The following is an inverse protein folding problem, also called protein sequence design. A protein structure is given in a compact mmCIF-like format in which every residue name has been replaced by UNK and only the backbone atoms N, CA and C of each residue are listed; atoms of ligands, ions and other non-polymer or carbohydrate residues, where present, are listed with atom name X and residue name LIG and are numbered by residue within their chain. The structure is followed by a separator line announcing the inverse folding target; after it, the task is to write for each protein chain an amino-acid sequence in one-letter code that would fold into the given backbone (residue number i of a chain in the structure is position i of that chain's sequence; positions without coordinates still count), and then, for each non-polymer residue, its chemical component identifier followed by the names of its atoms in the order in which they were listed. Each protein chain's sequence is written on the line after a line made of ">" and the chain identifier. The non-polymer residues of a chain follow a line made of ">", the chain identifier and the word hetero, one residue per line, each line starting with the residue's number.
data_IF_972054324685
#
_entry.id   IF_972054324685
#
_cell.length_a   1.000
_cell.length_b   1.000
_cell.length_c   1.000
_cell.angle_alpha   90.00
_cell.angle_beta   90.00
_cell.angle_gamma   90.00
#
_symmetry.space_group_name_H-M   'P 1'
#
loop_
_entity.id
_entity.type
_entity.pdbx_description
1 polymer ?
#
# COMPACT_ATOMS: atom_id res chain seq x y z
N UNK A 1 55.27 -14.18 7.59
CA UNK A 1 53.92 -14.30 6.70
C UNK A 1 53.07 -13.32 7.27
N UNK A 2 53.05 -12.27 7.40
CA UNK A 2 52.35 -10.88 8.43
C UNK A 2 51.01 -11.08 7.85
N UNK A 3 49.69 -11.30 8.52
CA UNK A 3 48.53 -11.75 9.19
C UNK A 3 48.12 -10.10 9.00
N UNK A 4 47.34 -9.86 7.83
CA UNK A 4 46.39 -8.86 7.94
C UNK A 4 44.88 -8.58 8.84
N UNK A 5 44.83 -7.80 9.54
CA UNK A 5 43.52 -8.42 10.47
C UNK A 5 42.10 -8.00 9.45
N UNK A 6 41.18 -8.26 9.54
CA UNK A 6 39.60 -8.55 8.88
C UNK A 6 38.86 -7.17 10.13
N UNK A 7 39.26 -5.85 9.71
CA UNK A 7 39.03 -5.28 10.75
C UNK A 7 38.08 -3.60 9.98
N UNK A 8 37.78 -3.77 9.11
CA UNK A 8 37.82 -3.02 8.50
C UNK A 8 36.41 -2.47 7.54
N UNK A 9 35.64 -3.36 7.48
CA UNK A 9 34.93 -3.62 6.50
C UNK A 9 33.20 -3.61 6.93
N UNK A 10 33.30 -3.94 7.95
CA UNK A 10 31.74 -3.08 9.04
C UNK A 10 31.90 -1.55 9.46
N UNK A 11 32.67 -1.29 9.89
CA UNK A 11 33.02 0.55 9.72
C UNK A 11 32.28 1.54 9.07
N UNK A 12 32.84 1.02 7.61
CA UNK A 12 33.00 1.64 6.29
C UNK A 12 31.12 1.58 5.78
N UNK A 13 30.63 0.39 6.37
CA UNK A 13 29.36 -0.15 5.94
C UNK A 13 28.54 0.31 6.94
N UNK A 14 28.49 0.62 8.31
CA UNK A 14 28.11 1.55 9.02
C UNK A 14 28.27 2.89 8.91
N UNK A 15 29.29 3.46 8.71
CA UNK A 15 29.28 5.28 7.83
C UNK A 15 28.57 5.33 6.78
N UNK A 16 28.71 4.99 5.89
CA UNK A 16 27.84 4.64 4.49
C UNK A 16 26.38 4.55 4.86
N UNK A 17 26.17 3.96 5.83
CA UNK A 17 24.35 3.90 6.67
C UNK A 17 23.92 5.20 7.27
N UNK A 18 25.07 5.72 8.12
CA UNK A 18 24.55 6.80 9.01
C UNK A 18 24.88 8.19 7.83
N UNK A 19 25.82 8.21 7.20
CA UNK A 19 25.84 9.16 6.13
C UNK A 19 24.17 8.96 5.07
N UNK A 20 24.43 8.20 4.59
CA UNK A 20 22.85 7.82 3.99
C UNK A 20 21.32 8.25 4.63
N UNK A 21 21.38 7.93 6.16
CA UNK A 21 20.45 8.38 7.20
C UNK A 21 20.40 9.76 7.15
N UNK A 22 21.43 10.69 7.67
CA UNK A 22 21.51 11.75 7.49
C UNK A 22 21.29 12.61 6.44
N UNK A 23 21.82 12.52 5.21
CA UNK A 23 21.50 13.15 3.82
C UNK A 23 20.05 12.68 3.38
N UNK A 24 19.42 11.82 3.65
CA UNK A 24 17.58 11.32 3.94
C UNK A 24 17.44 12.30 4.59
N UNK A 25 17.37 12.65 6.15
CA UNK A 25 16.68 13.56 7.10
C UNK A 25 17.01 14.57 6.77
N UNK A 26 18.68 15.21 6.79
CA UNK A 26 18.49 16.64 5.95
C UNK A 26 17.56 17.42 4.92
N UNK A 27 17.65 16.10 3.76
CA UNK A 27 17.00 16.62 2.68
C UNK A 27 15.22 16.57 3.58
N UNK A 28 14.86 15.41 3.86
CA UNK A 28 13.40 15.69 4.95
C UNK A 28 13.22 17.17 5.11
N UNK A 29 13.99 16.64 6.36
CA UNK A 29 14.29 18.56 6.66
C UNK A 29 13.86 19.74 6.00
N UNK A 30 14.74 20.09 5.15
CA UNK A 30 14.68 20.79 4.22
C UNK A 30 13.83 21.58 2.97
N UNK A 31 13.19 20.00 2.55
CA UNK A 31 12.25 20.13 1.96
C UNK A 31 10.48 20.48 2.77
N UNK A 32 10.77 20.21 3.77
CA UNK A 32 9.86 20.67 4.78
C UNK A 32 9.35 22.27 5.34
N UNK A 33 11.01 22.56 5.36
CA UNK A 33 11.12 24.58 5.88
C UNK A 33 11.69 25.69 5.03
N UNK A 34 11.53 25.13 3.36
CA UNK A 34 12.17 25.60 2.64
C UNK A 34 10.82 26.65 1.71
N UNK A 35 10.15 25.92 1.47
CA UNK A 35 8.60 26.30 0.93
C UNK A 35 7.42 25.06 0.81
N UNK A 36 6.63 26.11 1.25
CA UNK A 36 5.39 25.04 1.62
C UNK A 36 4.73 24.35 0.25
N UNK A 37 4.98 25.15 -0.62
CA UNK A 37 4.51 24.65 -1.93
C UNK A 37 5.39 23.44 -2.22
N UNK A 38 6.51 22.87 -2.41
CA UNK A 38 7.11 21.87 -2.04
C UNK A 38 6.75 20.65 -1.69
N UNK A 39 6.36 21.05 0.10
CA UNK A 39 5.95 20.05 1.13
C UNK A 39 4.67 19.67 0.12
N UNK A 40 3.73 20.69 -0.50
CA UNK A 40 2.79 20.10 -1.12
C UNK A 40 2.94 18.72 -2.18
N UNK A 41 4.03 19.05 -3.06
CA UNK A 41 4.23 18.43 -4.19
C UNK A 41 4.80 17.09 -3.93
N UNK A 42 5.42 16.97 -2.37
CA UNK A 42 6.18 15.85 -2.34
C UNK A 42 5.02 14.84 -1.19
N UNK A 43 4.16 15.62 -0.65
CA UNK A 43 3.07 14.75 0.19
C UNK A 43 2.51 14.53 -1.33
N UNK A 44 1.92 14.87 -2.30
CA UNK A 44 1.49 14.47 -3.33
C UNK A 44 1.52 13.36 -3.90
N UNK A 45 2.86 13.61 -4.15
CA UNK A 45 4.13 12.21 -4.42
C UNK A 45 3.91 11.37 -3.90
N UNK A 46 4.10 11.29 -2.62
CA UNK A 46 4.05 10.05 -1.43
C UNK A 46 2.83 9.72 -1.39
N UNK A 47 1.55 10.21 -1.78
CA UNK A 47 0.03 9.93 -1.82
C UNK A 47 0.00 9.25 -2.73
N UNK A 48 0.27 9.18 -4.00
CA UNK A 48 0.19 8.75 -5.38
C UNK A 48 1.17 7.44 -5.15
N UNK A 49 2.33 7.30 -4.85
CA UNK A 49 3.24 6.32 -5.17
C UNK A 49 2.28 5.23 -3.77
N UNK A 50 1.92 5.93 -2.56
CA UNK A 50 0.95 4.72 -1.66
C UNK A 50 -0.54 4.21 -2.45
N UNK A 51 -0.84 5.28 -3.21
CA UNK A 51 -1.89 4.43 -3.53
C UNK A 51 -1.75 3.74 -4.87
N UNK A 52 -0.70 3.66 -5.54
CA UNK A 52 -0.32 3.07 -6.43
C UNK A 52 0.03 1.49 -6.07
N UNK A 53 0.84 1.66 -4.82
CA UNK A 53 1.46 0.47 -3.79
C UNK A 53 -0.23 -0.29 -3.55
N UNK A 54 -0.78 0.41 -2.94
CA UNK A 54 -1.67 0.18 -2.20
C UNK A 54 -3.04 -0.67 -3.21
N UNK A 55 -3.49 -0.20 -4.13
CA UNK A 55 -3.83 -0.89 -5.43
C UNK A 55 -3.60 -1.74 -6.12
N UNK A 56 -2.05 -2.10 -6.55
CA UNK A 56 -1.56 -3.00 -7.13
C UNK A 56 -1.75 -4.49 -5.96
N UNK A 57 -1.74 -4.21 -4.64
CA UNK A 57 -1.98 -4.83 -3.92
C UNK A 57 -3.42 -5.50 -3.47
N UNK A 58 -4.24 -4.66 -3.38
CA UNK A 58 -5.17 -4.63 -3.42
C UNK A 58 -6.20 -5.46 -4.53
N UNK A 59 -5.51 -5.37 -6.09
CA UNK A 59 -5.94 -6.10 -7.39
C UNK A 59 -5.51 -7.28 -7.45
N UNK A 60 -4.27 -7.18 -6.67
CA UNK A 60 -3.43 -8.64 -6.77
C UNK A 60 -3.70 -9.78 -5.97
N UNK A 61 -4.30 -9.54 -4.65
CA UNK A 61 -4.80 -10.31 -3.61
C UNK A 61 -5.81 -11.27 -3.57
N UNK A 62 -6.74 -10.49 -4.32
CA UNK A 62 -8.62 -11.25 -4.68
C UNK A 62 -7.68 -12.50 -6.20
N UNK A 63 -6.42 -12.22 -6.68
CA UNK A 63 -6.27 -12.76 -7.86
C UNK A 63 -5.42 -14.59 -6.97
N UNK A 64 -4.76 -14.05 -6.08
CA UNK A 64 -4.07 -14.91 -5.21
C UNK A 64 -4.69 -15.60 -4.45
N UNK A 65 -5.99 -15.96 -4.13
CA UNK A 65 -7.24 -16.45 -3.42
C UNK A 65 -7.95 -17.69 -4.18
N UNK A 66 -8.05 -16.83 -6.08
CA UNK A 66 -8.69 -17.66 -6.80
C UNK A 66 -7.58 -19.02 -6.91
N UNK A 67 -6.49 -19.02 -6.97
CA UNK A 67 -5.26 -20.02 -6.96
C UNK A 67 -5.30 -21.10 -5.84
N UNK A 68 -5.12 -19.82 -4.71
CA UNK A 68 -5.09 -20.55 -3.30
C UNK A 68 -6.55 -21.76 -3.41
N UNK A 69 -7.32 -21.05 -3.78
CA UNK A 69 -8.82 -22.12 -4.00
C UNK A 69 -8.74 -23.18 -4.66
N UNK A 70 -7.57 -23.20 -5.87
CA UNK A 70 -7.21 -24.65 -6.63
C UNK A 70 -6.12 -25.58 -5.76
N UNK A 71 -5.67 -24.93 -4.17
CA UNK A 71 -4.21 -25.72 -4.25
C UNK A 71 -5.38 -26.92 -2.96
N UNK A 72 -4.66 -27.81 -2.87
CA UNK A 72 -5.06 -28.99 -1.46
C UNK A 72 -4.52 -28.04 -0.07
N UNK A 73 -5.66 -27.99 1.08
CA UNK A 73 -5.20 -27.71 2.51
C UNK A 73 -4.50 -28.38 2.69
N UNK A 74 -3.44 -27.93 3.11
CA UNK A 74 -1.74 -28.64 4.07
C UNK A 74 -0.99 -29.14 3.03
N UNK A 75 -1.25 -28.72 1.65
CA UNK A 75 -0.17 -29.20 0.26
C UNK A 75 0.81 -28.04 0.41
N UNK A 76 2.21 -28.38 -0.28
CA UNK A 76 3.26 -27.36 0.10
C UNK A 76 2.99 -26.07 -0.96
N UNK A 77 1.62 -26.00 -2.29
CA UNK A 77 1.45 -25.00 -2.97
C UNK A 77 0.87 -24.24 -1.79
N UNK A 78 -0.09 -24.53 -1.15
CA UNK A 78 -1.33 -24.05 -0.22
C UNK A 78 -0.33 -22.82 0.92
N UNK A 79 0.94 -23.77 1.48
CA UNK A 79 1.28 -23.32 2.84
C UNK A 79 2.53 -21.70 1.92
N UNK A 80 2.83 -21.74 0.93
CA UNK A 80 3.14 -20.95 0.10
C UNK A 80 2.45 -19.95 -0.04
N UNK A 81 1.40 -20.09 -0.69
CA UNK A 81 0.26 -18.52 -0.88
C UNK A 81 0.14 -18.47 0.34
N UNK A 82 -0.07 -18.94 1.53
CA UNK A 82 -0.36 -18.42 3.03
C UNK A 82 0.77 -17.41 3.33
N UNK A 83 1.74 -17.95 2.90
CA UNK A 83 3.13 -16.76 3.27
C UNK A 83 2.82 -15.89 2.91
N UNK A 84 2.89 -15.87 0.87
CA UNK A 84 2.57 -14.85 0.23
C UNK A 84 1.45 -13.66 0.32
N UNK A 85 0.72 -13.95 0.56
CA UNK A 85 -0.66 -13.14 0.99
C UNK A 85 -0.47 -12.53 2.34
N UNK A 86 -0.11 -13.13 3.29
CA UNK A 86 -0.01 -12.59 4.56
C UNK A 86 1.32 -11.24 4.13
N UNK A 87 2.56 -11.67 3.64
CA UNK A 87 3.57 -10.62 3.33
C UNK A 87 3.27 -9.50 2.51
N UNK A 88 2.39 -10.45 1.57
CA UNK A 88 1.62 -8.96 0.47
C UNK A 88 0.54 -8.12 1.55
N UNK A 89 -0.26 -8.57 2.11
CA UNK A 89 -1.14 -7.69 3.22
C UNK A 89 -0.29 -6.89 3.66
N UNK A 90 0.64 -7.29 5.46
CA UNK A 90 1.61 -6.80 5.65
C UNK A 90 2.23 -5.80 5.86
N UNK A 91 3.09 -6.18 4.53
CA UNK A 91 4.02 -5.16 4.52
C UNK A 91 3.72 -4.52 2.76
N UNK A 92 2.82 -4.35 1.86
CA UNK A 92 2.86 -3.42 1.02
C UNK A 92 1.13 -3.00 1.11
N UNK A 93 0.31 -3.95 1.63
CA UNK A 93 -1.66 -3.64 0.97
C UNK A 93 -1.55 -2.37 2.65
N UNK A 94 -1.53 -3.12 3.75
CA UNK A 94 -1.36 -2.67 4.86
C UNK A 94 -0.59 -0.63 5.16
N UNK A 95 0.83 -0.48 5.50
CA UNK A 95 1.12 0.49 5.18
C UNK A 95 1.24 1.44 4.11
N UNK A 96 0.53 1.11 3.04
CA UNK A 96 0.36 1.51 1.41
C UNK A 96 -0.82 2.80 2.11
N UNK A 97 -1.91 1.62 2.41
CA UNK A 97 -3.21 2.01 2.74
C UNK A 97 -3.29 3.32 3.89
N UNK A 98 -2.26 3.46 5.04
CA UNK A 98 -2.21 4.16 6.39
C UNK A 98 -1.74 5.43 5.48
N UNK A 99 -0.67 5.34 5.22
CA UNK A 99 0.19 6.42 4.10
C UNK A 99 -0.80 6.92 3.08
N UNK A 100 -1.62 6.02 2.42
CA UNK A 100 -2.53 6.70 1.22
C UNK A 100 -3.63 8.05 2.26
N UNK A 101 -4.07 7.30 3.52
CA UNK A 101 -5.31 8.17 4.23
C UNK A 101 -4.38 8.98 4.74
N UNK A 102 -3.62 9.15 5.88
CA UNK A 102 -2.50 10.27 6.16
C UNK A 102 -2.41 11.64 5.10
N UNK A 103 -1.81 11.04 3.95
CA UNK A 103 -1.45 12.03 2.98
C UNK A 103 -2.96 12.77 2.23
N UNK A 104 -3.84 11.73 2.21
CA UNK A 104 -4.81 12.29 1.71
C UNK A 104 -5.81 13.30 2.06
N UNK A 105 -6.21 12.70 3.76
CA UNK A 105 -6.50 13.57 4.79
C UNK A 105 -5.77 14.99 4.66
N UNK A 106 -4.77 14.92 4.56
CA UNK A 106 -3.77 16.09 5.15
C UNK A 106 -3.99 17.47 3.95
N UNK A 107 -4.09 16.70 2.62
CA UNK A 107 -4.32 17.30 1.66
C UNK A 107 -5.77 17.91 1.40
N UNK A 108 -7.02 16.89 1.99
CA UNK A 108 -7.91 17.36 1.79
C UNK A 108 -8.52 18.56 3.16
N UNK A 109 -7.23 18.43 3.89
CA UNK A 109 -7.61 19.39 5.28
C UNK A 109 -6.97 20.75 4.17
N UNK A 110 -5.68 20.64 4.54
CA UNK A 110 -4.63 21.68 4.02
C UNK A 110 -5.42 22.35 2.73
N UNK A 111 -5.58 21.48 1.74
CA UNK A 111 -5.27 21.97 0.00
C UNK A 111 -6.90 22.50 -0.21
N UNK A 112 -7.86 21.46 0.19
CA UNK A 112 -9.20 21.47 -0.74
C UNK A 112 -9.97 22.26 0.41
N UNK A 113 -9.95 22.21 1.78
CA UNK A 113 -10.15 22.81 2.73
C UNK A 113 -12.13 21.83 3.41
N UNK A 114 -11.86 20.39 2.25
CA UNK A 114 -12.93 19.92 2.70
C UNK A 114 -14.24 20.19 1.36
N UNK A 115 -13.60 20.80 0.53
CA UNK A 115 -14.89 21.55 -0.81
C UNK A 115 -14.31 21.00 -1.83
N UNK A 116 -15.83 21.19 -2.58
CA UNK A 116 -16.13 20.26 -4.02
C UNK A 116 -16.62 18.99 -3.33
N UNK A 117 -18.29 18.78 -4.21
CA UNK A 117 -18.43 17.31 -4.17
C UNK A 117 -17.67 16.23 -4.28
N UNK A 118 -17.02 16.50 -5.52
CA UNK A 118 -16.19 15.59 -5.57
C UNK A 118 -15.17 14.97 -4.92
N UNK A 119 -15.04 15.76 -4.07
CA UNK A 119 -14.13 15.67 -2.85
C UNK A 119 -15.04 14.20 -2.00
N UNK A 120 -16.03 14.65 -1.54
CA UNK A 120 -16.77 13.98 -0.58
C UNK A 120 -17.17 11.97 -1.29
N UNK A 121 -17.42 12.69 -2.59
CA UNK A 121 -17.84 11.15 -3.40
C UNK A 121 -16.30 10.53 -3.34
N UNK A 122 -15.42 11.09 -3.83
CA UNK A 122 -14.23 10.59 -3.69
C UNK A 122 -13.59 9.70 -2.37
N UNK A 123 -13.80 10.81 -0.98
CA UNK A 123 -13.84 9.91 0.45
C UNK A 123 -15.11 8.60 0.14
N UNK A 124 -15.81 8.82 0.22
CA UNK A 124 -16.84 7.93 -0.03
C UNK A 124 -16.15 6.49 -0.97
N UNK A 125 -15.55 6.39 -2.04
CA UNK A 125 -15.59 5.37 -2.97
C UNK A 125 -13.79 5.24 -1.95
N UNK A 126 -13.80 5.80 -1.27
CA UNK A 126 -12.12 5.50 -0.74
C UNK A 126 -12.80 4.67 0.70
N UNK A 127 -13.70 4.87 1.05
CA UNK A 127 -13.72 4.00 2.40
C UNK A 127 -14.56 3.12 1.97
N UNK A 128 -15.44 2.61 0.77
CA UNK A 128 -15.53 1.35 0.32
C UNK A 128 -14.48 0.39 0.10
N UNK A 129 -13.55 1.49 -0.71
CA UNK A 129 -12.33 0.95 -1.24
C UNK A 129 -11.14 -0.07 0.30
N UNK A 130 -11.52 0.69 1.51
CA UNK A 130 -10.93 0.07 2.73
C UNK A 130 -11.65 -1.05 3.61
N UNK A 131 -13.10 -0.47 3.23
CA UNK A 131 -14.26 -1.89 3.79
C UNK A 131 -13.81 -2.69 2.88
N UNK A 132 -13.80 -2.95 1.65
CA UNK A 132 -13.15 -4.00 0.93
C UNK A 132 -11.54 -4.69 1.39
N UNK A 133 -10.87 -3.65 1.68
CA UNK A 133 -9.29 -3.95 2.57
C UNK A 133 -9.43 -5.06 3.36
N UNK A 134 -10.21 -4.65 4.63
CA UNK A 134 -10.99 -4.72 5.19
C UNK A 134 -11.41 -6.50 4.91
N UNK A 135 -12.39 -6.52 4.00
CA UNK A 135 -12.90 -7.99 3.64
C UNK A 135 -11.64 -8.85 3.52
N UNK A 136 -10.99 -8.75 2.51
CA UNK A 136 -9.90 -8.99 2.31
C UNK A 136 -8.48 -9.43 2.91
N UNK A 137 -8.28 -8.90 4.12
CA UNK A 137 -7.64 -9.00 5.21
C UNK A 137 -8.34 -10.03 6.29
N UNK A 138 -9.63 -9.95 6.67
CA UNK A 138 -10.55 -11.43 7.00
C UNK A 138 -10.17 -12.42 6.11
N UNK A 139 -10.47 -12.37 5.18
CA UNK A 139 -10.27 -13.36 4.00
C UNK A 139 -8.58 -14.30 4.20
N UNK A 140 -7.86 -13.27 4.04
CA UNK A 140 -6.29 -13.40 4.09
C UNK A 140 -6.52 -14.79 5.44
N UNK A 141 -6.95 -14.30 6.67
CA UNK A 141 -6.36 -14.70 7.65
C UNK A 141 -7.85 -16.26 7.56
N UNK A 142 -8.47 -16.20 7.04
CA UNK A 142 -9.74 -17.68 7.18
C UNK A 142 -8.69 -18.92 6.02
N UNK A 143 -8.12 -18.14 5.11
CA UNK A 143 -7.23 -18.89 4.07
C UNK A 143 -5.94 -19.53 5.07
N UNK A 144 -5.37 -18.67 5.98
CA UNK A 144 -3.93 -18.90 6.74
C UNK A 144 -4.96 -20.33 7.70
N UNK A 145 -5.88 -20.06 7.91
CA UNK A 145 -6.51 -20.89 8.84
C UNK A 145 -7.18 -22.28 8.16
N UNK A 146 -7.12 -22.76 6.96
CA UNK A 146 -8.14 -23.22 5.91
C UNK A 146 -9.39 -23.46 6.17
N UNK A 147 -10.06 -22.43 6.49
CA UNK A 147 -11.34 -21.76 6.86
C UNK A 147 -12.28 -21.11 5.50
N UNK A 148 -11.46 -20.76 4.47
CA UNK A 148 -12.61 -20.57 3.44
C UNK A 148 -13.23 -21.19 3.07
N UNK A 149 -14.35 -20.47 2.80
CA UNK A 149 -15.65 -21.66 2.19
C UNK A 149 -16.08 -20.88 1.23
N UNK A 150 -15.20 -19.88 0.33
CA UNK A 150 -15.83 -19.25 -1.11
C UNK A 150 -15.06 -19.94 -1.84
N UNK A 151 -15.80 -19.80 -3.20
CA UNK A 151 -15.24 -20.59 -4.30
C UNK A 151 -14.49 -19.35 -4.97
N UNK A 152 -13.53 -20.68 -6.01
CA UNK A 152 -12.69 -19.44 -7.09
C UNK A 152 -13.59 -18.60 -7.74
N UNK A 153 -14.64 -18.73 -8.23
CA UNK A 153 -15.70 -18.01 -8.92
C UNK A 153 -15.80 -15.92 -8.13
N UNK A 154 -15.95 -16.65 -6.64
CA UNK A 154 -17.01 -15.49 -5.30
C UNK A 154 -15.56 -14.83 -5.95
N UNK A 155 -13.99 -15.19 -5.61
CA UNK A 155 -12.76 -14.36 -5.57
C UNK A 155 -12.16 -13.60 -7.08
N UNK A 156 -13.08 -14.09 -7.95
CA UNK A 156 -12.88 -13.61 -9.46
C UNK A 156 -13.68 -12.37 -9.25
N UNK A 157 -15.03 -12.28 -9.14
CA UNK A 157 -16.06 -11.26 -8.87
C UNK A 157 -15.19 -10.28 -7.70
N UNK A 158 -14.95 -10.55 -7.27
CA UNK A 158 -14.05 -9.79 -5.68
C UNK A 158 -13.01 -9.06 -6.69
N UNK A 159 -11.97 -9.54 -7.17
CA UNK A 159 -11.45 -8.94 -8.04
C UNK A 159 -11.45 -8.08 -8.75
N UNK A 160 -12.84 -7.59 -9.57
CA UNK A 160 -13.54 -6.65 -10.51
C UNK A 160 -13.78 -5.23 -9.32
N UNK A 161 -13.92 -5.35 -8.10
CA UNK A 161 -14.70 -4.50 -7.35
C UNK A 161 -13.45 -3.32 -7.17
N UNK A 162 -12.20 -3.45 -6.66
CA UNK A 162 -11.03 -2.94 -6.67
C UNK A 162 -10.58 -2.37 -8.20
N UNK A 163 -11.35 -2.50 -9.03
CA UNK A 163 -10.69 -2.03 -10.47
C UNK A 163 -11.88 -0.76 -11.09
N UNK A 164 -13.15 -1.62 -10.36
CA UNK A 164 -14.14 -0.44 -10.75
C UNK A 164 -14.07 0.68 -9.58
N UNK A 165 -13.37 0.74 -8.36
CA UNK A 165 -13.61 1.63 -7.33
C UNK A 165 -12.36 2.35 -7.83
N UNK A 166 -11.26 2.19 -8.31
CA UNK A 166 -10.05 2.75 -8.78
C UNK A 166 -10.67 3.99 -9.82
N UNK A 167 -10.99 3.25 -11.06
CA UNK A 167 -11.63 3.69 -12.13
C UNK A 167 -12.22 4.88 -11.50
N UNK A 168 -13.25 5.25 -10.72
CA UNK A 168 -13.99 5.98 -10.37
C UNK A 168 -13.25 6.65 -9.74
N UNK A 169 -12.57 6.61 -8.60
CA UNK A 169 -11.47 7.52 -7.77
C UNK A 169 -10.61 8.18 -8.84
N UNK A 170 -10.08 7.84 -9.80
CA UNK A 170 -9.25 8.54 -10.76
C UNK A 170 -9.87 9.32 -11.62
N UNK A 171 -11.02 9.30 -12.47
CA UNK A 171 -11.94 10.08 -12.80
C UNK A 171 -12.56 11.13 -11.90
N UNK A 172 -12.78 10.91 -10.69
CA UNK A 172 -13.34 12.13 -9.52
C UNK A 172 -12.14 13.18 -9.26
N UNK A 173 -11.03 12.45 -9.14
CA UNK A 173 -9.75 13.47 -8.79
C UNK A 173 -9.02 14.26 -10.34
N UNK A 174 -9.36 13.36 -11.39
CA UNK A 174 -8.64 14.48 -12.59
C UNK A 174 -9.91 15.26 -12.91
N UNK A 175 -10.96 15.09 -13.17
CA UNK A 175 -12.15 15.44 -13.95
C UNK A 175 -12.49 16.37 -12.67
N UNK A 176 -12.81 16.37 -11.97
CA UNK A 176 -13.33 17.27 -10.66
C UNK A 176 -14.32 17.74 -11.12
N UNK A 177 -15.37 16.99 -11.31
CA UNK A 177 -16.89 17.47 -12.00
C UNK A 177 -18.03 19.00 -11.49
N UNK A 178 -18.10 18.68 -10.18
CA UNK A 178 -18.36 19.23 -9.22
C UNK A 178 -18.32 19.49 -7.79
#
# INVERSE_FOLDING_TARGET
>A
MSQTAPENRGSAVAIRTVVSLVVVALGVWALFHVNPADAYLWIKSLHVIAVIAWMAGMLYLPRLFVYHCAAKPGSETSETFKVMEKRLLRFIINPAMIVTWIAGLWMAWEIFGFQGGWLHAKLLLVVLMSGLHGYLAKSTRLFAEDRNMRSAKHWRIINEVPTILMILIVILVIVKPF
#
